data_IF_268852838612
#
_entry.id   IF_268852838612
#
_cell.length_a   1.000
_cell.length_b   1.000
_cell.length_c   1.000
_cell.angle_alpha   90.00
_cell.angle_beta   90.00
_cell.angle_gamma   90.00
#
_symmetry.space_group_name_H-M   'P 1'
#
loop_
_entity.id
_entity.type
_entity.pdbx_description
1 polymer ?
#
# COMPACT_ATOMS: atom_id res chain seq x y z
N UNK A 1 5.28 2.17 -13.01
CA UNK A 1 7.10 2.53 -12.15
C UNK A 1 6.85 2.53 -10.49
N UNK A 2 7.46 1.66 -9.90
CA UNK A 2 7.46 1.93 -8.63
C UNK A 2 8.71 2.85 -8.85
N UNK A 3 9.60 3.96 -8.23
CA UNK A 3 10.41 4.35 -7.76
C UNK A 3 10.85 4.29 -6.44
N UNK A 4 12.11 3.64 -6.52
CA UNK A 4 12.69 3.95 -4.86
C UNK A 4 12.46 5.07 -4.29
N UNK A 5 11.44 4.78 -3.09
CA UNK A 5 11.63 6.13 -2.22
C UNK A 5 13.39 5.65 -1.08
N UNK A 6 14.20 6.69 -1.80
CA UNK A 6 15.33 7.25 -1.41
C UNK A 6 15.03 8.13 0.03
N UNK A 7 15.86 7.26 0.95
CA UNK A 7 16.04 7.89 2.43
C UNK A 7 16.65 8.99 2.56
N UNK A 8 16.13 9.77 3.01
CA UNK A 8 16.88 11.13 2.67
C UNK A 8 17.31 11.20 5.03
N UNK A 9 18.54 11.18 5.00
CA UNK A 9 19.25 11.73 5.64
C UNK A 9 19.08 13.38 6.34
N UNK A 10 18.39 13.45 7.29
CA UNK A 10 18.50 14.59 8.10
C UNK A 10 19.86 14.63 9.23
N UNK A 11 20.17 15.39 9.47
CA UNK A 11 20.90 15.59 10.91
C UNK A 11 20.12 16.89 11.53
N UNK A 12 19.27 16.29 12.59
CA UNK A 12 18.90 17.42 13.71
C UNK A 12 19.98 17.54 14.58
N UNK A 13 20.34 18.48 15.02
CA UNK A 13 21.01 18.35 16.41
C UNK A 13 19.97 18.53 17.63
N UNK A 14 20.12 17.85 18.44
CA UNK A 14 19.15 17.78 19.66
C UNK A 14 19.59 18.87 20.63
N UNK A 15 18.61 19.66 21.59
CA UNK A 15 18.72 20.68 22.93
C UNK A 15 20.45 20.06 22.82
N UNK A 16 20.99 18.80 23.15
CA UNK A 16 21.59 18.37 24.16
C UNK A 16 22.93 18.24 23.66
N UNK A 17 23.04 18.50 22.25
CA UNK A 17 24.16 18.65 21.28
C UNK A 17 24.58 16.83 20.46
N UNK A 18 23.58 16.34 20.86
CA UNK A 18 23.95 14.59 19.94
C UNK A 18 23.09 15.10 18.42
N UNK A 19 23.58 14.30 17.72
CA UNK A 19 23.54 14.51 16.78
C UNK A 19 22.08 12.89 16.29
N UNK A 20 20.79 13.51 16.11
CA UNK A 20 19.96 12.59 15.44
C UNK A 20 19.79 12.52 14.30
N UNK A 21 20.08 11.52 13.67
CA UNK A 21 19.91 10.95 11.89
C UNK A 21 18.40 10.44 12.36
N UNK A 22 17.85 11.05 11.46
CA UNK A 22 15.90 11.01 10.96
C UNK A 22 16.63 10.32 9.06
N UNK A 23 15.81 9.25 9.41
CA UNK A 23 15.82 8.86 7.65
C UNK A 23 14.03 9.04 7.40
N UNK A 24 14.12 10.30 6.64
CA UNK A 24 12.73 10.72 5.71
C UNK A 24 12.63 9.65 4.52
N UNK A 25 11.80 8.92 4.72
CA UNK A 25 11.04 8.14 3.63
C UNK A 25 9.66 8.28 3.30
N UNK A 26 9.44 8.62 1.92
CA UNK A 26 7.60 8.81 1.57
C UNK A 26 7.44 7.60 1.21
N UNK A 27 6.56 7.18 1.75
CA UNK A 27 5.77 5.67 2.05
C UNK A 27 5.35 5.00 0.56
N UNK A 28 5.26 5.73 -0.45
CA UNK A 28 5.16 5.60 -2.01
C UNK A 28 5.30 6.23 -2.97
N UNK A 29 6.36 6.58 -4.30
CA UNK A 29 6.88 7.28 -5.24
C UNK A 29 6.47 6.23 -6.61
N UNK A 30 5.67 6.91 -7.43
CA UNK A 30 5.35 6.31 -8.49
C UNK A 30 5.42 7.06 -9.64
N UNK A 31 5.98 6.73 -11.13
CA UNK A 31 5.67 7.05 -12.35
C UNK A 31 4.60 6.96 -12.88
N UNK A 32 3.81 7.79 -13.41
CA UNK A 32 2.64 6.96 -14.33
C UNK A 32 2.89 8.23 -15.69
N UNK A 33 2.50 7.93 -17.11
CA UNK A 33 2.71 8.32 -18.30
C UNK A 33 3.86 9.68 -18.14
N UNK A 34 4.48 9.74 -17.65
CA UNK A 34 6.01 10.59 -17.14
C UNK A 34 6.02 11.52 -16.23
N UNK A 35 4.50 11.64 -15.38
CA UNK A 35 4.19 12.29 -14.13
C UNK A 35 4.94 11.94 -12.86
N UNK A 36 5.32 12.39 -12.08
CA UNK A 36 5.82 11.71 -10.43
C UNK A 36 4.52 11.66 -9.80
N UNK A 37 4.12 10.62 -8.98
CA UNK A 37 3.42 10.84 -7.70
C UNK A 37 3.38 10.10 -6.19
N UNK A 38 3.39 11.55 -5.52
CA UNK A 38 3.69 11.00 -4.46
C UNK A 38 2.27 11.19 -3.60
N UNK A 39 2.47 9.58 -2.73
CA UNK A 39 1.31 8.98 -2.16
C UNK A 39 1.76 8.46 -0.90
N UNK A 40 1.13 9.35 0.31
CA UNK A 40 1.46 9.21 1.64
C UNK A 40 0.01 8.51 2.61
N UNK A 41 0.22 7.15 3.49
CA UNK A 41 -0.73 6.47 3.78
C UNK A 41 -0.82 7.07 5.38
N UNK A 42 -2.40 7.90 5.92
CA UNK A 42 -2.34 7.37 6.86
C UNK A 42 -3.51 7.10 7.75
N UNK A 43 -2.97 6.52 8.94
CA UNK A 43 -4.08 5.83 9.90
C UNK A 43 -4.69 6.35 10.69
N UNK A 44 -4.44 7.68 10.91
CA UNK A 44 -5.37 8.70 11.83
C UNK A 44 -4.26 10.04 11.46
N UNK A 45 -5.32 11.04 11.70
CA UNK A 45 -4.57 12.53 11.36
C UNK A 45 -4.12 12.99 12.85
N UNK A 46 -2.54 13.48 12.35
CA UNK A 46 -1.10 13.66 13.30
C UNK A 46 -1.07 15.16 12.94
N UNK A 47 -1.76 15.88 11.90
CA UNK A 47 -1.12 16.77 11.47
C UNK A 47 0.00 17.32 10.94
N UNK A 48 0.93 16.77 11.00
CA UNK A 48 1.95 16.81 10.62
C UNK A 48 2.20 16.49 8.76
N UNK A 49 1.80 15.62 8.07
CA UNK A 49 1.11 15.10 7.17
C UNK A 49 1.75 16.41 6.02
N UNK A 50 1.20 17.13 6.35
CA UNK A 50 1.23 18.00 4.94
C UNK A 50 2.51 18.80 4.92
N UNK A 51 3.35 18.86 6.26
CA UNK A 51 4.68 19.65 6.23
C UNK A 51 5.28 18.16 5.72
N UNK A 52 5.08 17.14 5.70
CA UNK A 52 5.98 16.40 5.49
C UNK A 52 6.15 15.75 4.08
N UNK A 53 4.90 15.81 3.17
CA UNK A 53 4.46 16.18 1.53
C UNK A 53 5.12 17.06 1.17
N UNK A 54 5.33 18.12 1.81
CA UNK A 54 5.85 19.89 1.47
C UNK A 54 7.57 19.28 1.10
N UNK A 55 8.28 18.64 2.23
CA UNK A 55 9.28 18.21 2.13
C UNK A 55 9.74 17.35 1.21
N UNK A 56 9.42 16.34 1.07
CA UNK A 56 9.56 15.13 0.68
C UNK A 56 8.82 15.28 -1.33
N UNK A 57 7.58 16.57 -1.32
CA UNK A 57 7.81 16.94 -2.62
C UNK A 57 9.19 18.01 -3.24
N UNK A 58 9.61 18.45 -2.69
CA UNK A 58 10.27 19.47 -3.14
C UNK A 58 11.88 18.43 -2.87
N UNK A 59 12.14 17.29 -2.48
CA UNK A 59 13.08 16.41 -2.12
C UNK A 59 12.98 15.82 -3.59
N UNK A 60 12.01 15.44 -4.15
CA UNK A 60 11.72 14.67 -5.29
C UNK A 60 11.45 16.06 -6.45
N UNK A 61 10.95 17.09 -6.71
CA UNK A 61 11.16 17.99 -7.41
C UNK A 61 12.50 18.51 -8.01
N UNK A 62 13.36 18.71 -6.90
CA UNK A 62 14.86 18.93 -7.03
C UNK A 62 15.45 17.78 -8.23
N UNK A 63 14.96 16.54 -8.36
CA UNK A 63 15.58 15.44 -8.96
C UNK A 63 15.38 15.89 -10.76
N UNK A 64 14.27 16.38 -10.67
CA UNK A 64 13.97 16.47 -12.12
C UNK A 64 13.92 18.47 -11.97
N UNK A 65 14.26 19.00 -11.47
CA UNK A 65 14.67 20.39 -11.61
C UNK A 65 15.95 20.79 -13.03
N UNK A 66 15.92 21.78 -13.78
CA UNK A 66 16.27 22.35 -14.66
C UNK A 66 16.68 23.69 -14.44
N UNK A 67 17.84 23.92 -14.73
CA UNK A 67 18.42 25.32 -13.76
C UNK A 67 19.88 25.95 -14.78
N UNK A 68 19.90 27.31 -14.64
CA UNK A 68 20.76 27.72 -15.43
C UNK A 68 21.34 29.25 -14.32
N UNK A 69 21.62 29.92 -14.96
CA UNK A 69 22.62 31.30 -14.24
C UNK A 69 21.64 32.07 -13.96
N UNK A 70 21.13 32.13 -12.78
CA UNK A 70 20.15 32.80 -11.94
C UNK A 70 18.67 32.29 -12.40
N UNK A 71 18.71 31.18 -12.71
CA UNK A 71 17.06 30.47 -13.15
C UNK A 71 16.93 29.26 -12.44
N UNK A 72 16.12 28.78 -12.18
CA UNK A 72 15.76 27.49 -11.60
C UNK A 72 14.44 27.39 -12.13
N UNK A 73 13.65 25.70 -12.86
CA UNK A 73 12.88 25.63 -13.04
C UNK A 73 12.05 24.00 -12.44
N UNK A 74 11.44 23.82 -11.16
CA UNK A 74 11.31 22.85 -10.21
C UNK A 74 10.09 22.64 -10.39
N UNK A 75 9.78 21.31 -11.01
CA UNK A 75 8.60 20.69 -11.39
C UNK A 75 7.95 19.76 -10.41
N UNK A 76 7.32 20.40 -9.31
CA UNK A 76 6.55 19.79 -8.44
C UNK A 76 5.57 18.33 -8.74
N UNK A 77 6.02 17.39 -8.12
CA UNK A 77 5.34 16.20 -8.21
C UNK A 77 4.06 16.33 -7.80
N UNK A 78 2.97 15.28 -8.47
CA UNK A 78 1.56 15.09 -7.81
C UNK A 78 1.72 14.68 -6.69
N UNK A 79 0.57 14.70 -5.43
CA UNK A 79 0.86 13.79 -4.71
C UNK A 79 -0.98 13.90 -3.96
N UNK A 80 -1.12 12.80 -3.20
CA UNK A 80 -2.25 12.31 -2.32
C UNK A 80 -2.60 11.85 -1.34
N UNK A 81 -3.20 11.86 -0.49
CA UNK A 81 -3.17 11.08 1.01
C UNK A 81 -4.08 10.21 0.80
N UNK A 82 -3.37 8.98 1.35
CA UNK A 82 -4.65 7.56 1.35
C UNK A 82 -4.65 7.79 2.94
N UNK A 83 -6.05 7.96 3.11
CA UNK A 83 -6.37 7.81 4.47
C UNK A 83 -7.47 5.95 4.70
N UNK A 84 -6.29 5.28 5.46
CA UNK A 84 -7.23 4.25 5.78
C UNK A 84 -8.10 3.85 6.51
N UNK A 85 -8.20 5.02 8.04
CA UNK A 85 -9.97 5.22 8.49
C UNK A 85 -10.07 6.33 8.24
N UNK A 86 -11.46 6.48 7.68
CA UNK A 86 -12.41 7.93 8.39
C UNK A 86 -12.72 8.60 9.80
N UNK A 87 -12.18 9.76 9.89
CA UNK A 87 -13.11 10.49 11.25
C UNK A 87 -13.55 11.35 10.42
N UNK A 88 -14.20 12.37 11.85
CA UNK A 88 -15.26 13.35 11.40
C UNK A 88 -14.36 14.54 11.03
N UNK A 89 -12.75 14.04 11.07
CA UNK A 89 -11.33 15.22 10.72
C UNK A 89 -11.49 15.04 9.53
N UNK A 90 -11.38 13.88 8.76
CA UNK A 90 -10.90 13.63 7.16
C UNK A 90 -10.63 14.61 6.63
N UNK A 91 -9.87 15.02 5.95
CA UNK A 91 -10.20 15.84 4.76
C UNK A 91 -10.33 15.83 3.38
N UNK A 92 -11.20 15.71 2.84
CA UNK A 92 -11.52 15.60 1.44
C UNK A 92 -10.12 16.05 0.82
N UNK A 93 -9.68 17.23 1.17
CA UNK A 93 -8.18 18.06 0.00
C UNK A 93 -7.13 18.06 1.16
N UNK A 94 -6.07 18.05 1.11
CA UNK A 94 -5.22 18.38 1.32
C UNK A 94 -4.26 19.66 0.55
N UNK A 95 -4.18 20.78 1.12
CA UNK A 95 -3.64 21.86 1.00
C UNK A 95 -2.86 22.50 1.36
N UNK A 96 -1.53 22.52 0.68
CA UNK A 96 -0.32 23.42 1.42
C UNK A 96 -0.19 24.63 0.40
N UNK A 97 0.12 25.95 1.25
CA UNK A 97 0.15 27.33 1.00
C UNK A 97 1.78 27.58 1.62
N UNK A 98 2.08 27.86 0.17
CA UNK A 98 3.56 28.41 0.29
C UNK A 98 3.10 30.13 0.40
N UNK A 99 4.34 30.49 0.95
CA UNK A 99 3.91 32.19 0.96
C UNK A 99 5.23 33.07 1.02
N UNK A 100 4.87 33.61 -0.19
CA UNK A 100 6.31 34.40 -0.06
C UNK A 100 6.75 35.71 0.49
N UNK A 101 7.82 36.20 0.46
CA UNK A 101 8.16 37.64 1.44
C UNK A 101 7.72 38.39 0.73
N UNK A 102 7.92 38.42 -0.84
CA UNK A 102 6.83 39.60 -1.27
C UNK A 102 5.29 39.62 -1.08
N UNK A 103 4.77 38.42 -0.44
CA UNK A 103 3.22 38.79 0.12
C UNK A 103 2.56 38.09 -1.10
N UNK A 104 2.90 37.12 -2.19
CA UNK A 104 2.30 36.36 -2.88
C UNK A 104 2.27 34.85 -2.26
N UNK A 105 1.31 34.18 -2.70
CA UNK A 105 0.73 32.70 -2.23
C UNK A 105 0.46 31.75 -3.53
N UNK A 106 0.71 30.59 -3.13
CA UNK A 106 0.30 29.25 -4.18
C UNK A 106 0.17 28.35 -3.19
N UNK A 107 -0.67 27.69 -3.83
CA UNK A 107 -1.66 26.55 -3.08
C UNK A 107 -1.05 25.14 -3.85
N UNK A 108 -1.07 24.19 -3.24
CA UNK A 108 -0.36 23.07 -3.98
C UNK A 108 -1.36 22.22 -3.30
N UNK A 109 -2.65 21.67 -4.19
CA UNK A 109 -3.50 21.20 -3.74
C UNK A 109 -3.92 19.49 -4.35
N UNK A 110 -4.14 18.92 -3.42
CA UNK A 110 -4.75 17.73 -3.86
C UNK A 110 -6.17 16.72 -3.36
N UNK A 111 -6.63 15.77 -4.00
CA UNK A 111 -8.11 15.42 -3.42
C UNK A 111 -7.08 14.14 -2.43
N UNK A 112 -8.00 14.07 -0.89
CA UNK A 112 -7.69 12.51 -0.13
C UNK A 112 -8.03 11.68 -0.72
N UNK A 113 -7.64 10.32 -0.75
CA UNK A 113 -8.26 8.79 -0.99
C UNK A 113 -8.81 8.74 0.36
N UNK A 114 -9.43 8.06 0.78
CA UNK A 114 -10.66 7.48 1.76
C UNK A 114 -10.82 6.44 1.66
N UNK A 115 -10.06 5.44 2.38
CA UNK A 115 -10.06 3.70 2.04
C UNK A 115 -11.59 3.18 2.36
N UNK A 116 -11.72 3.82 3.56
CA UNK A 116 -13.53 3.34 3.85
C UNK A 116 -14.59 3.48 3.01
N UNK A 117 -14.26 4.62 2.30
CA UNK A 117 -15.54 4.89 1.18
C UNK A 117 -15.08 4.04 -0.30
N UNK A 118 -14.16 3.68 -0.45
CA UNK A 118 -13.89 2.09 -1.67
C UNK A 118 -15.00 1.41 -1.40
N UNK A 119 -15.86 0.72 -2.46
CA UNK A 119 -16.72 -0.33 -2.31
C UNK A 119 -15.41 -1.15 -2.94
N UNK A 120 -16.22 -2.95 -2.74
CA UNK A 120 -14.91 -4.13 -2.89
C UNK A 120 -15.37 -3.83 -4.64
N UNK A 121 -16.68 -3.62 -4.92
CA UNK A 121 -16.75 -3.90 -6.33
C UNK A 121 -15.55 -2.89 -7.21
N UNK A 122 -16.09 -1.59 -5.92
CA UNK A 122 -15.13 -0.24 -7.29
C UNK A 122 -13.48 -1.01 -7.40
N UNK A 123 -13.17 -1.26 -6.15
CA UNK A 123 -11.77 -1.94 -6.10
C UNK A 123 -11.59 -2.65 -7.21
N UNK A 124 -12.34 -4.03 -7.23
CA UNK A 124 -12.18 -5.17 -8.80
C UNK A 124 -12.36 -4.28 -9.77
N UNK A 125 -13.06 -3.63 -9.90
CA UNK A 125 -13.55 -2.99 -11.63
C UNK A 125 -12.49 -2.27 -11.57
N UNK A 126 -12.09 -1.53 -11.22
CA UNK A 126 -10.48 -0.17 -11.07
C UNK A 126 -9.36 -1.31 -10.88
N UNK A 127 -9.10 -2.20 -10.68
CA UNK A 127 -7.93 -3.39 -10.71
C UNK A 127 -7.05 -2.50 -9.56
N UNK A 128 -7.86 -1.84 -8.48
CA UNK A 128 -6.65 -1.38 -7.08
C UNK A 128 -6.54 -2.55 -6.48
N UNK A 129 -6.08 -3.79 -6.89
CA UNK A 129 -5.81 -4.65 -5.77
C UNK A 129 -4.59 -4.68 -4.43
N UNK A 130 -4.01 -3.68 -4.70
CA UNK A 130 -3.01 -3.31 -3.39
C UNK A 130 -4.02 -2.59 -2.48
N UNK A 131 -5.09 -1.93 -2.41
CA UNK A 131 -6.03 -1.91 -1.41
C UNK A 131 -6.95 -3.01 -0.80
N UNK A 132 -7.12 -4.03 -1.62
CA UNK A 132 -7.58 -5.35 -0.67
C UNK A 132 -7.04 -5.59 0.77
N UNK A 133 -6.22 -5.61 1.02
CA UNK A 133 -5.45 -5.69 2.62
C UNK A 133 -5.97 -4.59 3.55
N UNK A 134 -5.99 -3.39 2.92
CA UNK A 134 -6.51 -2.21 3.97
C UNK A 134 -7.86 -2.53 4.01
N UNK A 135 -8.76 -2.64 2.88
CA UNK A 135 -10.03 -2.65 2.67
C UNK A 135 -10.34 -3.78 4.25
N UNK A 136 -9.71 -4.71 4.49
CA UNK A 136 -10.07 -5.84 5.68
C UNK A 136 -10.09 -5.18 6.64
N UNK A 137 -8.81 -4.12 6.90
CA UNK A 137 -8.23 -3.18 8.14
C UNK A 137 -9.68 -2.83 8.80
N UNK A 138 -10.56 -2.24 7.92
CA UNK A 138 -11.69 -1.73 8.43
C UNK A 138 -12.48 -2.32 9.90
N UNK A 139 -12.03 -3.83 9.65
CA UNK A 139 -12.66 -5.33 10.42
C UNK A 139 -11.99 -4.77 11.92
N UNK A 140 -11.14 -4.26 11.90
CA UNK A 140 -10.09 -4.29 13.23
C UNK A 140 -11.00 -4.18 14.60
N UNK A 141 -11.81 -2.67 14.69
CA UNK A 141 -12.65 -2.40 15.79
C UNK A 141 -13.68 -3.63 16.24
N UNK A 142 -14.25 -3.84 14.99
CA UNK A 142 -15.25 -5.03 15.35
C UNK A 142 -14.83 -6.28 15.82
N UNK A 143 -13.68 -6.60 15.05
CA UNK A 143 -13.02 -8.11 15.87
C UNK A 143 -12.30 -7.96 16.82
N UNK A 144 -11.66 -6.85 17.57
CA UNK A 144 -10.59 -6.82 18.74
C UNK A 144 -12.10 -6.30 19.55
N UNK A 145 -12.85 -5.90 19.41
CA UNK A 145 -13.82 -5.77 20.23
C UNK A 145 -15.23 -7.07 21.31
N UNK A 146 -15.08 -8.11 19.96
CA UNK A 146 -15.65 -9.20 20.14
C UNK A 146 -16.95 -9.24 19.23
N UNK A 147 -16.93 -8.40 18.36
CA UNK A 147 -18.28 -8.52 17.61
C UNK A 147 -18.16 -9.57 16.73
N UNK A 148 -18.98 -9.42 15.25
CA UNK A 148 -19.51 -10.26 14.34
C UNK A 148 -18.36 -10.37 13.59
N UNK A 149 -17.74 -11.26 12.81
CA UNK A 149 -16.83 -11.30 11.94
C UNK A 149 -17.56 -11.87 10.46
N UNK A 150 -18.93 -12.45 10.71
CA UNK A 150 -19.67 -12.67 9.57
C UNK A 150 -19.30 -11.34 7.96
N UNK A 151 -19.25 -10.41 7.94
CA UNK A 151 -19.50 -9.15 7.25
C UNK A 151 -18.16 -9.86 6.73
N UNK A 152 -16.68 -9.53 7.87
CA UNK A 152 -15.46 -10.18 7.35
C UNK A 152 -15.43 -11.18 6.16
N UNK A 153 -15.83 -11.86 6.48
CA UNK A 153 -16.15 -13.03 6.09
C UNK A 153 -16.67 -13.16 4.49
N UNK A 154 -17.91 -12.24 4.30
CA UNK A 154 -18.07 -12.35 3.18
C UNK A 154 -17.67 -11.50 2.17
N UNK A 155 -16.68 -9.98 2.44
CA UNK A 155 -15.72 -9.79 1.60
C UNK A 155 -14.33 -10.32 1.43
N UNK A 156 -13.87 -11.08 2.36
CA UNK A 156 -12.77 -11.74 2.05
C UNK A 156 -13.15 -13.07 1.15
N UNK A 157 -14.50 -13.71 1.24
CA UNK A 157 -14.39 -14.65 0.55
C UNK A 157 -14.94 -13.64 -0.88
N UNK A 158 -15.66 -13.16 -1.03
CA UNK A 158 -15.55 -11.65 -2.28
C UNK A 158 -14.64 -12.04 -3.18
N UNK A 159 -13.51 -10.88 -2.52
CA UNK A 159 -12.11 -11.25 -2.73
C UNK A 159 -11.82 -11.50 -3.20
N UNK A 160 -11.38 -13.22 -2.93
CA UNK A 160 -11.15 -14.47 -2.59
C UNK A 160 -11.41 -14.82 -4.85
N UNK A 161 -12.67 -14.78 -4.38
CA UNK A 161 -13.07 -15.23 -5.40
C UNK A 161 -12.81 -14.47 -6.87
N UNK A 162 -13.09 -13.35 -6.75
CA UNK A 162 -12.79 -12.52 -7.39
C UNK A 162 -11.13 -12.90 -8.42
N UNK A 163 -9.98 -12.63 -7.22
CA UNK A 163 -9.15 -13.16 -7.79
C UNK A 163 -8.37 -13.89 -8.18
N UNK A 164 -9.49 -15.24 -7.80
CA UNK A 164 -9.49 -16.67 -8.69
C UNK A 164 -10.26 -16.23 -9.86
N UNK A 165 -11.34 -15.53 -10.27
CA UNK A 165 -11.66 -15.48 -11.40
C UNK A 165 -10.96 -14.58 -12.69
N UNK A 166 -9.95 -13.56 -11.95
CA UNK A 166 -8.67 -12.58 -12.47
C UNK A 166 -7.80 -13.22 -13.04
N UNK A 167 -7.44 -14.33 -11.92
CA UNK A 167 -6.38 -15.24 -12.30
C UNK A 167 -6.54 -16.10 -13.63
N UNK A 168 -7.85 -16.81 -13.57
CA UNK A 168 -8.38 -17.70 -14.72
C UNK A 168 -8.24 -16.91 -15.96
N UNK A 169 -8.34 -15.42 -16.04
CA UNK A 169 -8.80 -14.50 -16.98
C UNK A 169 -7.54 -13.92 -17.70
N UNK A 170 -6.30 -14.29 -16.79
CA UNK A 170 -4.49 -14.27 -17.03
C UNK A 170 -4.59 -12.49 -16.67
N UNK A 171 -5.81 -11.84 -16.04
CA UNK A 171 -5.72 -10.43 -15.43
C UNK A 171 -4.32 -10.32 -14.50
N UNK A 172 -4.42 -11.31 -13.28
CA UNK A 172 -3.63 -11.67 -12.48
C UNK A 172 -2.25 -12.65 -12.43
N UNK A 173 -1.18 -12.18 -12.39
CA UNK A 173 -0.01 -13.84 -11.92
C UNK A 173 -0.12 -14.42 -10.76
N UNK A 174 0.15 -15.50 -11.29
CA UNK A 174 0.95 -16.79 -9.55
C UNK A 174 1.16 -15.76 -8.49
N UNK A 175 2.23 -15.20 -8.93
CA UNK A 175 2.76 -13.99 -7.93
C UNK A 175 2.30 -12.66 -7.35
N UNK A 176 1.71 -12.20 -8.00
CA UNK A 176 0.49 -10.45 -7.41
C UNK A 176 -0.69 -11.27 -6.49
N UNK A 177 -1.24 -12.60 -6.90
CA UNK A 177 -2.14 -13.46 -6.14
C UNK A 177 -1.20 -13.67 -4.97
N UNK A 178 -0.17 -14.13 -4.65
CA UNK A 178 0.45 -14.97 -3.63
C UNK A 178 0.74 -13.66 -2.91
N UNK A 179 1.60 -12.50 -3.37
CA UNK A 179 1.74 -11.58 -2.63
C UNK A 179 0.32 -10.97 -2.06
N UNK A 180 -0.33 -10.54 -2.60
CA UNK A 180 -1.70 -9.81 -1.97
C UNK A 180 -2.37 -10.83 -1.13
N UNK A 181 -3.02 -12.24 -1.00
CA UNK A 181 -2.83 -13.16 0.04
C UNK A 181 -1.88 -12.82 0.90
N UNK A 182 -1.05 -12.84 0.49
CA UNK A 182 0.35 -12.92 1.94
C UNK A 182 0.10 -11.67 2.97
N UNK A 183 -0.03 -10.09 2.14
CA UNK A 183 -0.76 -9.05 2.84
C UNK A 183 -2.08 -9.08 3.33
N UNK A 184 -3.62 -9.79 2.78
CA UNK A 184 -4.28 -9.83 3.57
C UNK A 184 -4.60 -10.74 4.81
N UNK A 185 -3.56 -11.53 4.78
CA UNK A 185 -2.98 -12.69 5.71
C UNK A 185 -2.43 -12.02 6.98
N UNK A 186 -1.26 -11.55 6.38
CA UNK A 186 -0.41 -10.24 7.76
C UNK A 186 -1.69 -9.01 7.99
N UNK A 187 -2.57 -8.77 7.25
CA UNK A 187 -3.51 -7.75 7.98
C UNK A 187 -4.44 -8.89 8.90
N UNK A 188 -5.16 -9.64 8.69
CA UNK A 188 -5.56 -10.47 9.43
C UNK A 188 -5.14 -10.74 10.85
N UNK A 189 -3.97 -11.33 10.56
CA UNK A 189 -3.44 -11.82 11.66
C UNK A 189 -2.67 -10.31 12.93
N UNK A 190 -2.54 -9.44 12.08
CA UNK A 190 -2.78 -8.02 13.24
C UNK A 190 -4.02 -7.51 13.60
N UNK A 191 -5.08 -7.51 13.13
CA UNK A 191 -6.41 -7.19 13.82
C UNK A 191 -6.95 -8.56 14.50
N UNK A 192 -6.56 -9.08 14.49
CA UNK A 192 -7.22 -10.55 15.20
C UNK A 192 -6.16 -10.91 16.49
N UNK A 193 -4.97 -10.37 15.91
CA UNK A 193 -4.19 -10.31 17.83
C UNK A 193 -4.31 -11.62 18.38
N UNK A 194 -4.15 -12.70 17.78
CA UNK A 194 -4.33 -14.19 18.31
C UNK A 194 -5.73 -14.61 18.93
N UNK A 195 -6.85 -13.88 18.37
CA UNK A 195 -7.82 -14.27 19.07
C UNK A 195 -8.85 -15.62 18.12
N UNK A 196 -9.59 -16.01 19.18
CA UNK A 196 -10.57 -17.19 17.95
C UNK A 196 -10.76 -17.11 16.80
N UNK A 197 -10.95 -16.05 15.86
CA UNK A 197 -10.87 -15.65 14.38
C UNK A 197 -10.35 -16.02 13.82
N UNK A 198 -8.84 -15.78 14.70
CA UNK A 198 -7.50 -16.00 13.46
C UNK A 198 -7.99 -16.68 12.13
N UNK A 199 -7.80 -18.03 12.79
CA UNK A 199 -7.58 -19.21 11.72
C UNK A 199 -8.92 -19.26 10.95
N UNK A 200 -10.17 -18.75 11.58
CA UNK A 200 -11.40 -18.98 10.50
C UNK A 200 -11.40 -17.89 9.47
N UNK A 201 -10.87 -17.00 9.53
CA UNK A 201 -10.42 -16.00 8.43
C UNK A 201 -9.24 -15.77 7.43
N UNK A 202 -8.01 -16.37 8.15
CA UNK A 202 -6.65 -16.91 7.59
C UNK A 202 -6.85 -18.34 6.58
N UNK A 203 -8.06 -19.48 7.20
CA UNK A 203 -7.93 -20.16 6.22
C UNK A 203 -9.33 -19.86 5.09
N UNK A 204 -9.55 -18.91 4.53
CA UNK A 204 -11.10 -17.94 3.86
C UNK A 204 -9.60 -18.08 2.67
N UNK A 205 -8.69 -17.47 3.07
CA UNK A 205 -7.62 -16.49 1.75
C UNK A 205 -6.30 -17.78 1.49
N UNK A 206 -6.07 -18.36 2.69
CA UNK A 206 -5.71 -19.83 2.72
C UNK A 206 -5.84 -20.82 2.22
N UNK A 207 -7.20 -21.51 2.48
CA UNK A 207 -7.93 -22.57 2.01
C UNK A 207 -8.01 -23.38 0.82
N UNK A 208 -7.61 -22.10 0.23
CA UNK A 208 -7.94 -22.65 -1.40
C UNK A 208 -6.24 -21.67 -1.88
N UNK A 209 -4.83 -22.80 -1.51
CA UNK A 209 -4.05 -22.34 -2.26
C UNK A 209 -4.29 -22.73 -3.79
N UNK A 210 -4.26 -21.72 -4.26
CA UNK A 210 -4.21 -21.51 -5.78
C UNK A 210 -2.95 -22.29 -6.13
N UNK A 211 -2.63 -23.59 -6.42
CA UNK A 211 -1.62 -24.55 -6.71
C UNK A 211 -0.52 -23.18 -7.64
N UNK A 212 0.13 -22.78 -7.50
CA UNK A 212 1.18 -21.75 -8.42
C UNK A 212 1.19 -22.74 -9.26
N UNK A 213 1.48 -22.07 -10.80
CA UNK A 213 1.90 -22.94 -11.62
C UNK A 213 3.67 -23.32 -11.41
N UNK A 214 4.22 -22.36 -10.66
CA UNK A 214 5.39 -23.26 -10.16
C UNK A 214 5.13 -24.31 -9.16
N UNK A 215 4.19 -23.97 -7.99
CA UNK A 215 4.30 -25.63 -7.13
C UNK A 215 3.84 -26.69 -7.62
N UNK A 216 3.20 -26.65 -8.79
CA UNK A 216 2.83 -27.50 -9.57
C UNK A 216 3.57 -28.14 -10.43
N UNK A 217 4.28 -27.20 -11.10
CA UNK A 217 5.68 -27.99 -11.89
C UNK A 217 6.84 -28.31 -10.48
N UNK A 218 7.02 -27.73 -9.80
CA UNK A 218 7.48 -28.29 -8.84
C UNK A 218 7.37 -29.84 -8.26
N UNK A 219 6.07 -29.87 -8.15
CA UNK A 219 5.39 -31.48 -7.28
C UNK A 219 5.56 -32.10 -8.64
N UNK A 220 5.24 -31.95 -10.21
CA UNK A 220 5.84 -32.76 -11.04
C UNK A 220 7.06 -33.00 -11.35
N UNK A 221 7.44 -32.24 -10.70
CA UNK A 221 9.17 -32.49 -11.31
C UNK A 221 9.70 -33.22 -10.01
N UNK A 222 9.31 -33.22 -8.86
CA UNK A 222 9.47 -34.62 -7.62
C UNK A 222 8.68 -35.23 -7.79
N UNK A 223 7.46 -36.06 -8.34
CA UNK A 223 6.78 -36.86 -8.57
C UNK A 223 7.54 -37.32 -9.72
N UNK A 224 8.05 -36.96 -10.80
CA UNK A 224 8.85 -37.60 -11.84
C UNK A 224 10.28 -38.24 -11.06
N UNK A 225 10.67 -37.34 -10.59
CA UNK A 225 12.18 -37.77 -9.99
C UNK A 225 12.16 -38.62 -9.38
N UNK A 226 10.87 -39.40 -8.12
CA UNK A 226 11.08 -40.17 -7.79
C UNK A 226 10.10 -41.49 -8.77
N UNK A 227 9.56 -41.47 -9.32
CA UNK A 227 9.08 -42.23 -10.92
C UNK A 227 10.47 -42.72 -11.69
N UNK A 228 11.36 -41.96 -11.61
CA UNK A 228 12.62 -42.17 -12.57
C UNK A 228 13.65 -42.92 -11.34
N UNK A 229 13.29 -43.12 -10.18
CA UNK A 229 14.29 -43.42 -8.42
C UNK A 229 13.70 -44.59 -8.93
N UNK A 230 12.54 -44.45 -8.48
CA UNK A 230 11.34 -45.86 -8.42
C UNK A 230 12.08 -46.96 -9.92
N UNK A 231 12.05 -46.25 -10.97
CA UNK A 231 12.41 -46.85 -12.11
C UNK A 231 13.93 -48.09 -12.38
N UNK A 232 14.59 -47.64 -11.61
CA UNK A 232 16.29 -47.44 -11.76
C UNK A 232 16.12 -49.47 -10.57
N UNK A 233 14.96 -49.29 -9.59
CA UNK A 233 15.24 -50.31 -8.79
C UNK A 233 14.54 -51.51 -9.19
N UNK A 234 13.36 -51.51 -10.29
CA UNK A 234 12.71 -52.53 -10.48
C UNK A 234 13.56 -53.71 -12.10
#
# INVERSE_FOLDING_TARGET
EVLPSEGYITENETEDGSRKIEEQISDFLIRIGGEIYLLECQSYDDGSMTIRIAEYAFIVARQSATWDIGHATIPMPQFSVIYIKKTDKTPKTTTITFTFPNGQTVDYISDNVVLENLTKEYIIEKRLFPYIPFYIARYEQTISSGGSVNRAVDDLMYFRDEMIRLHRENELSDYEIADLMGFVNTIITHITNGNKNEERLVNIMGGTIIETESERLIKKGEARMIIEMAGIWS
#
